data_IF_934733668517
#
_entry.id   IF_934733668517
#
_cell.length_a   1.000
_cell.length_b   1.000
_cell.length_c   1.000
_cell.angle_alpha   90.00
_cell.angle_beta   90.00
_cell.angle_gamma   90.00
#
_symmetry.space_group_name_H-M   'P 1'
#
loop_
_entity.id
_entity.type
_entity.pdbx_description
1 polymer ?
#
# COMPACT_ATOMS: atom_id res chain seq x y z
N UNK A 1 -23.84 2.60 19.38
CA UNK A 1 -23.33 3.19 18.72
C UNK A 1 -22.49 2.80 17.64
N UNK A 2 -22.80 3.32 17.10
CA UNK A 2 -22.44 2.95 15.22
C UNK A 2 -20.85 3.58 14.61
N UNK A 3 -19.66 3.31 14.82
CA UNK A 3 -18.60 3.95 14.80
C UNK A 3 -18.27 3.25 12.98
N UNK A 4 -17.71 4.60 12.64
CA UNK A 4 -16.88 4.33 11.45
C UNK A 4 -15.84 3.28 11.47
N UNK A 5 -16.11 2.04 10.42
CA UNK A 5 -15.15 0.97 11.05
C UNK A 5 -13.64 0.56 9.94
N UNK A 6 -12.55 0.81 9.99
CA UNK A 6 -11.01 1.18 8.87
C UNK A 6 -10.58 -0.61 8.76
N UNK A 7 -10.47 -0.60 8.23
CA UNK A 7 -9.33 -1.65 7.98
C UNK A 7 -7.71 -1.35 7.64
N UNK A 8 -6.79 -2.05 8.00
CA UNK A 8 -5.40 -1.87 7.90
C UNK A 8 -4.65 -3.16 7.35
N UNK A 9 -3.74 -2.35 5.86
CA UNK A 9 -3.22 -3.69 5.25
C UNK A 9 -1.56 -3.43 5.65
N UNK A 10 -1.47 -4.54 6.33
CA UNK A 10 0.50 -4.76 5.75
C UNK A 10 0.54 -5.25 4.83
N UNK A 11 1.05 -3.90 3.90
CA UNK A 11 1.84 -4.76 2.72
C UNK A 11 3.51 -4.57 2.52
N UNK A 12 3.97 -5.36 1.49
CA UNK A 12 5.31 -5.68 1.31
C UNK A 12 5.42 -5.14 -0.16
N UNK A 13 6.41 -4.04 -0.13
CA UNK A 13 7.14 -3.58 -1.82
C UNK A 13 8.17 -4.57 -2.60
N UNK A 14 7.80 -5.54 -3.56
CA UNK A 14 9.23 -6.15 -3.86
C UNK A 14 9.44 -4.72 -4.84
N UNK A 15 10.72 -4.37 -5.23
CA UNK A 15 10.91 -3.82 -6.43
C UNK A 15 11.71 -4.29 -7.46
N UNK A 16 11.38 -4.20 -8.86
CA UNK A 16 11.97 -5.56 -9.38
C UNK A 16 13.33 -4.94 -10.51
N UNK A 17 14.44 -5.24 -9.76
CA UNK A 17 15.85 -4.89 -10.63
C UNK A 17 16.11 -4.97 -11.95
N UNK A 18 15.16 -5.59 -12.42
CA UNK A 18 15.64 -6.76 -13.85
C UNK A 18 14.66 -5.50 -14.62
N UNK A 19 14.05 -4.41 -14.28
CA UNK A 19 13.73 -3.31 -15.39
C UNK A 19 13.62 -2.18 -15.13
N UNK A 20 14.77 -1.99 -14.57
CA UNK A 20 15.50 -0.40 -14.27
C UNK A 20 16.96 0.10 -14.96
N UNK A 21 16.80 0.04 -16.55
CA UNK A 21 17.67 0.95 -16.73
C UNK A 21 17.05 2.27 -17.41
N UNK A 22 18.00 3.30 -16.98
CA UNK A 22 17.77 4.97 -17.54
C UNK A 22 18.10 5.88 -16.07
N UNK A 23 17.92 5.52 -15.25
CA UNK A 23 18.41 6.69 -13.67
C UNK A 23 18.42 6.46 -12.82
N UNK A 24 20.05 6.90 -12.39
CA UNK A 24 20.66 6.40 -10.84
C UNK A 24 20.14 7.57 -9.96
N UNK A 25 18.30 7.80 -9.97
CA UNK A 25 17.57 8.55 -8.98
C UNK A 25 16.82 7.56 -8.45
N UNK A 26 17.63 6.73 -7.28
CA UNK A 26 16.79 5.66 -6.53
C UNK A 26 15.98 6.22 -5.96
N UNK A 27 14.50 6.47 -6.35
CA UNK A 27 13.37 6.91 -5.77
C UNK A 27 13.05 6.35 -4.90
N UNK A 28 13.27 6.98 -3.54
CA UNK A 28 12.80 6.69 -2.51
C UNK A 28 11.12 6.18 -2.44
N UNK A 29 11.20 5.26 -2.05
CA UNK A 29 9.89 4.64 -1.38
C UNK A 29 9.09 5.46 -0.19
N UNK A 30 8.45 6.66 -0.97
CA UNK A 30 7.81 7.93 -0.05
C UNK A 30 5.97 7.38 0.24
N UNK A 31 5.84 7.83 1.16
CA UNK A 31 4.26 7.67 2.04
C UNK A 31 3.65 8.66 0.74
N UNK A 32 3.77 9.66 0.32
CA UNK A 32 3.64 10.42 -1.22
C UNK A 32 3.74 9.99 -2.40
N UNK A 33 4.42 9.10 -2.57
CA UNK A 33 4.54 8.66 -3.90
C UNK A 33 3.70 6.93 -4.27
N UNK A 34 3.81 6.34 -3.36
CA UNK A 34 2.56 4.91 -2.60
C UNK A 34 1.52 6.20 -2.74
N UNK A 35 0.59 7.26 -2.09
CA UNK A 35 -0.14 7.51 -2.10
C UNK A 35 -1.14 7.71 -3.28
N UNK A 36 -0.29 8.58 -3.97
CA UNK A 36 -0.24 8.84 -5.60
C UNK A 36 -0.42 7.89 -6.50
N UNK A 37 0.62 7.12 -6.91
CA UNK A 37 0.80 5.88 -6.96
C UNK A 37 -0.86 5.17 -7.21
N UNK A 38 -1.14 4.78 -5.88
CA UNK A 38 -2.33 3.88 -5.93
C UNK A 38 -4.09 4.37 -6.10
N UNK A 39 -3.74 6.23 -5.89
CA UNK A 39 -5.06 6.78 -6.13
C UNK A 39 -5.10 6.74 -7.75
N UNK A 40 -4.31 6.57 -8.56
CA UNK A 40 -4.08 6.98 -9.81
C UNK A 40 -4.53 5.66 -10.53
N UNK A 41 -4.20 4.66 -10.10
CA UNK A 41 -4.20 3.09 -10.63
C UNK A 41 -6.00 3.05 -9.82
N UNK A 42 -6.28 3.35 -8.91
CA UNK A 42 -7.87 3.39 -8.24
C UNK A 42 -8.47 4.05 -9.13
N UNK A 43 -8.28 4.95 -9.94
CA UNK A 43 -8.83 6.41 -11.06
C UNK A 43 -9.21 5.43 -12.16
N UNK A 44 -8.07 4.63 -12.46
CA UNK A 44 -7.67 4.59 -14.07
C UNK A 44 -8.83 2.37 -13.45
N UNK A 45 -8.75 2.01 -12.92
CA UNK A 45 -9.63 1.25 -12.70
C UNK A 45 -10.93 1.21 -12.20
N UNK A 46 -11.35 2.02 -11.48
CA UNK A 46 -12.45 2.39 -11.08
C UNK A 46 -13.13 3.35 -11.24
N UNK A 47 -12.42 4.26 -11.89
CA UNK A 47 -12.71 5.98 -11.87
C UNK A 47 -12.98 6.52 -11.03
N UNK A 48 -13.66 7.56 -11.14
CA UNK A 48 -14.20 9.04 -10.78
C UNK A 48 -14.96 8.25 -9.18
N UNK A 49 -15.67 7.84 -9.29
CA UNK A 49 -16.69 7.13 -8.65
C UNK A 49 -15.66 6.03 -7.18
N UNK A 50 -15.29 5.45 -8.34
CA UNK A 50 -14.25 4.43 -6.99
C UNK A 50 -13.28 5.07 -6.42
N UNK A 51 -12.63 6.18 -7.03
CA UNK A 51 -11.72 6.86 -6.63
C UNK A 51 -12.89 7.96 -5.07
N UNK A 52 -13.34 8.51 -5.78
CA UNK A 52 -14.51 9.39 -4.19
C UNK A 52 -14.49 8.72 -3.23
N UNK A 53 -15.09 7.48 -3.55
CA UNK A 53 -15.43 6.61 -2.48
C UNK A 53 -14.51 6.14 -1.44
N UNK A 54 -13.54 5.65 -1.84
CA UNK A 54 -11.92 5.19 -1.26
C UNK A 54 -11.11 6.49 -0.61
N UNK A 55 -11.61 8.15 -1.31
CA UNK A 55 -10.66 8.93 -1.06
C UNK A 55 -10.37 9.27 0.43
N UNK A 56 -11.96 9.37 1.16
CA UNK A 56 -11.52 10.05 2.03
C UNK A 56 -11.24 8.91 3.41
N UNK A 57 -11.46 7.85 3.12
CA UNK A 57 -11.00 6.51 4.58
C UNK A 57 -9.28 5.98 3.90
N UNK A 58 -8.90 6.35 2.72
CA UNK A 58 -7.56 5.83 1.97
C UNK A 58 -6.41 6.35 2.70
N UNK A 59 -5.73 6.16 3.55
CA UNK A 59 -4.21 6.49 3.64
C UNK A 59 -2.94 5.83 3.86
N UNK A 60 -1.76 5.76 3.62
CA UNK A 60 -1.38 4.88 3.58
C UNK A 60 -0.72 5.47 5.13
N UNK A 61 -0.02 4.80 6.05
CA UNK A 61 -0.44 5.12 7.49
C UNK A 61 1.57 5.24 7.50
N UNK A 62 2.01 4.10 7.25
CA UNK A 62 3.75 4.09 7.54
C UNK A 62 4.04 3.56 6.12
N UNK A 63 5.43 3.61 5.91
CA UNK A 63 6.23 3.28 4.83
C UNK A 63 7.67 2.93 5.36
N UNK A 64 8.17 2.03 5.40
CA UNK A 64 10.09 1.65 5.65
C UNK A 64 10.38 1.74 4.46
N UNK A 65 11.05 2.39 3.80
CA UNK A 65 12.45 2.28 2.65
C UNK A 65 13.20 1.16 2.75
N UNK A 66 13.83 0.97 3.93
CA UNK A 66 14.32 -0.29 4.25
C UNK A 66 13.77 -1.60 3.69
N UNK A 67 12.69 -1.64 4.86
CA UNK A 67 12.59 -3.27 4.87
C UNK A 67 11.16 -3.39 3.78
N UNK A 68 11.34 -2.35 3.02
CA UNK A 68 9.74 -2.16 1.91
C UNK A 68 8.96 -2.40 2.58
N UNK A 69 8.12 -2.34 3.83
CA UNK A 69 6.79 -2.14 4.42
C UNK A 69 6.09 -1.13 4.51
N UNK A 70 5.11 -1.30 4.38
CA UNK A 70 4.34 -0.53 3.88
C UNK A 70 2.71 -0.45 5.16
N UNK A 71 1.66 -0.07 5.34
CA UNK A 71 0.19 -0.07 6.18
C UNK A 71 -0.10 0.90 5.50
N UNK A 72 -1.39 0.59 5.10
CA UNK A 72 -2.48 1.15 4.39
C UNK A 72 -4.13 1.13 5.18
N UNK A 73 -4.39 1.94 5.35
CA UNK A 73 -5.52 2.32 5.76
C UNK A 73 -6.59 2.08 4.70
N UNK A 74 -7.87 1.34 4.81
CA UNK A 74 -9.19 1.73 3.99
C UNK A 74 -10.00 1.34 4.51
N UNK A 75 -11.46 1.95 4.39
CA UNK A 75 -12.64 1.70 4.91
C UNK A 75 -13.05 0.37 4.91
N UNK A 76 -13.92 -0.58 5.95
CA UNK A 76 -14.24 -1.31 5.59
C UNK A 76 -15.01 -2.31 4.47
N UNK A 77 -15.91 -1.21 3.65
CA UNK A 77 -16.71 -1.81 2.98
C UNK A 77 -16.14 -1.79 1.77
N UNK A 78 -14.98 -1.28 1.54
CA UNK A 78 -13.93 -0.42 0.10
C UNK A 78 -12.67 -1.53 0.33
N UNK A 79 -12.50 -1.66 1.08
CA UNK A 79 -11.00 -2.06 1.67
C UNK A 79 -10.39 -3.39 0.08
N UNK A 80 -11.87 -4.10 -0.47
CA UNK A 80 -11.19 -4.64 -1.36
C UNK A 80 -10.94 -4.19 -2.45
N UNK A 81 -11.12 -3.53 -3.07
CA UNK A 81 -11.61 -2.24 -4.28
C UNK A 81 -10.28 -1.92 -4.29
N UNK A 82 -9.33 -1.26 -2.84
CA UNK A 82 -8.54 -1.01 -2.77
C UNK A 82 -7.20 -1.56 -2.72
N UNK A 83 -7.69 -2.80 -2.53
CA UNK A 83 -6.36 -3.89 -2.30
C UNK A 83 -6.51 -4.44 -3.72
N UNK A 84 -7.49 -5.00 -4.63
CA UNK A 84 -7.46 -5.34 -6.18
C UNK A 84 -6.82 -4.26 -6.73
N UNK A 85 -6.66 -2.78 -6.62
CA UNK A 85 -5.99 -1.40 -7.16
C UNK A 85 -4.49 -2.05 -6.97
N UNK A 86 -4.30 -2.22 -5.52
CA UNK A 86 -2.74 -2.07 -5.16
C UNK A 86 -1.94 -3.51 -5.95
N UNK A 87 -2.84 -4.35 -5.67
CA UNK A 87 -2.42 -5.71 -6.54
C UNK A 87 -2.01 -5.32 -8.40
N UNK A 88 -2.81 -4.57 -8.91
CA UNK A 88 -2.57 -4.04 -10.25
C UNK A 88 -1.83 -2.74 -10.45
N UNK A 89 -1.20 -2.01 -9.10
CA UNK A 89 0.49 -1.34 -9.58
C UNK A 89 1.03 -1.55 -10.00
N UNK A 90 1.77 -1.48 -10.85
CA UNK A 90 2.93 -1.79 -11.89
C UNK A 90 4.02 -1.09 -11.64
N UNK A 91 4.41 0.33 -11.20
CA UNK A 91 4.68 1.24 -11.47
C UNK A 91 4.48 2.22 -10.19
N UNK A 92 5.75 2.48 -9.60
CA UNK A 92 5.46 3.75 -8.21
C UNK A 92 7.08 5.01 -8.76
N UNK A 93 6.42 5.89 -9.60
CA UNK A 93 7.33 6.55 -10.49
C UNK A 93 7.78 5.92 -11.86
N UNK A 94 9.50 5.45 -11.75
CA UNK A 94 10.05 5.15 -12.55
C UNK A 94 10.46 3.69 -12.16
N UNK A 95 9.98 3.10 -11.31
CA UNK A 95 10.73 2.34 -10.50
C UNK A 95 9.29 0.85 -10.71
N UNK A 96 10.08 -0.43 -11.53
CA UNK A 96 8.64 -1.22 -11.87
C UNK A 96 8.31 -2.27 -10.30
N UNK A 97 7.13 -1.82 -9.47
CA UNK A 97 6.33 -2.85 -8.05
C UNK A 97 5.79 -3.82 -8.06
N UNK A 98 5.80 -4.29 -7.53
CA UNK A 98 4.69 -5.23 -7.27
C UNK A 98 4.28 -5.65 -5.45
N UNK A 99 2.97 -5.52 -5.08
CA UNK A 99 2.75 -5.47 -3.79
C UNK A 99 2.48 -7.12 -3.35
N UNK A 100 2.79 -7.53 -2.35
CA UNK A 100 2.59 -8.42 -1.59
C UNK A 100 1.31 -8.40 -0.59
N UNK A 101 0.78 -8.38 -0.17
CA UNK A 101 -0.41 -8.44 1.31
C UNK A 101 0.38 -9.50 2.05
N UNK A 102 0.13 -9.09 3.21
CA UNK A 102 0.81 -10.08 4.55
C UNK A 102 0.03 -10.07 5.33
N UNK A 103 -0.87 -9.10 6.27
CA UNK A 103 -1.87 -8.92 7.11
C UNK A 103 -2.55 -8.14 6.79
N UNK A 104 -3.89 -8.91 7.17
CA UNK A 104 -5.00 -7.74 7.28
C UNK A 104 -6.43 -7.52 8.93
N UNK A 105 -6.12 -6.21 9.22
CA UNK A 105 -6.46 -6.01 10.19
C UNK A 105 -7.12 -4.86 10.52
N UNK A 106 -7.95 -5.03 12.07
CA UNK A 106 -9.18 -4.42 12.19
C UNK A 106 -8.75 -2.79 13.06
N UNK A 107 -7.52 -3.31 13.45
CA UNK A 107 -6.76 -1.90 14.48
C UNK A 107 -5.50 -1.95 14.29
N UNK A 108 -5.55 -0.91 14.31
CA UNK A 108 -3.54 -0.34 14.38
C UNK A 108 -2.54 -0.84 15.21
N UNK A 109 -2.94 -1.55 16.21
CA UNK A 109 -2.25 -2.18 17.30
C UNK A 109 -2.17 -3.47 16.74
N UNK A 110 -3.21 -4.35 16.15
CA UNK A 110 -2.69 -5.77 15.66
C UNK A 110 -2.09 -5.38 14.17
N UNK A 111 -2.23 -4.52 13.57
CA UNK A 111 -1.67 -4.38 12.41
C UNK A 111 -0.03 -4.26 12.44
N UNK A 112 0.23 -3.34 13.92
CA UNK A 112 2.16 -2.76 13.82
C UNK A 112 2.44 -4.46 14.42
N UNK A 113 1.28 -4.86 15.26
CA UNK A 113 2.62 -6.22 15.80
C UNK A 113 2.59 -7.24 14.91
N UNK A 114 1.38 -7.79 13.80
CA UNK A 114 1.62 -7.96 12.42
C UNK A 114 3.63 -7.58 11.73
N UNK A 115 3.22 -6.53 11.27
CA UNK A 115 4.34 -5.73 10.71
C UNK A 115 5.70 -6.24 11.39
N UNK A 116 5.86 -6.17 12.49
CA UNK A 116 6.69 -6.04 13.63
C UNK A 116 7.40 -7.83 13.33
N UNK A 117 5.98 -8.09 13.59
CA UNK A 117 7.00 -10.06 13.08
C UNK A 117 6.94 -10.34 11.90
N UNK A 118 6.51 -9.60 10.84
CA UNK A 118 6.85 -9.79 9.94
C UNK A 118 8.51 -9.71 9.55
N UNK A 119 8.88 -8.45 10.05
CA UNK A 119 10.18 -7.88 9.86
C UNK A 119 11.22 -8.64 10.57
N UNK A 120 10.71 -9.27 11.83
CA UNK A 120 11.54 -10.26 12.68
C UNK A 120 12.09 -11.82 11.59
N UNK A 121 10.72 -12.00 11.07
CA UNK A 121 10.77 -13.18 9.94
C UNK A 121 11.55 -12.90 9.20
N UNK A 122 12.47 -11.67 8.73
CA UNK A 122 13.00 -12.14 7.38
C UNK A 122 14.62 -11.63 7.66
N UNK A 123 14.67 -11.55 9.13
CA UNK A 123 16.17 -11.73 9.66
C UNK A 123 16.36 -13.43 9.94
N UNK A 124 15.39 -14.16 10.12
CA UNK A 124 15.58 -15.67 10.19
C UNK A 124 15.90 -16.40 8.64
#
# INVERSE_FOLDING_TARGET
MVGFKNRYMVMEVFLDPNKDTASDEAIVITQFNLTKAIRDIILTNFGECGLASSANSFQVKYVNPITKLCIIRAWRDEYQKVWAAITMVRSVGSCSVVFNLLDLSGSIRACRAAALKCDEFKFQ
#
